data_IF_361888301976
#
_entry.id   IF_361888301976
#
_cell.length_a   1.000
_cell.length_b   1.000
_cell.length_c   1.000
_cell.angle_alpha   90.00
_cell.angle_beta   90.00
_cell.angle_gamma   90.00
#
_symmetry.space_group_name_H-M   'P 1'
#
loop_
_entity.id
_entity.type
_entity.pdbx_description
1 polymer ?
#
# COMPACT_ATOMS: atom_id res chain seq x y z
N UNK A 1 2.04 -2.53 32.92
CA UNK A 1 1.82 -1.02 32.69
C UNK A 1 1.58 0.14 32.91
N UNK A 2 1.24 1.20 33.40
CA UNK A 2 0.81 2.25 32.92
C UNK A 2 1.23 3.52 32.33
N UNK A 3 0.31 4.03 31.67
CA UNK A 3 0.91 4.88 30.45
C UNK A 3 1.23 6.18 31.21
N UNK A 4 2.79 6.83 31.06
CA UNK A 4 3.24 8.38 31.52
C UNK A 4 3.09 9.24 30.84
N UNK A 5 2.56 10.28 31.10
CA UNK A 5 2.36 11.35 30.26
C UNK A 5 3.60 12.14 30.83
N UNK A 6 4.13 13.16 29.57
CA UNK A 6 5.07 14.05 30.02
C UNK A 6 4.18 15.26 30.66
N UNK A 7 4.62 16.37 31.45
CA UNK A 7 3.98 17.69 32.11
C UNK A 7 3.43 18.54 30.75
N UNK A 8 3.92 18.40 29.61
CA UNK A 8 3.69 19.15 28.43
C UNK A 8 2.16 18.33 27.75
N UNK A 9 2.46 17.22 27.44
CA UNK A 9 1.64 16.25 26.79
C UNK A 9 0.04 16.01 27.88
N UNK A 10 0.06 16.05 29.15
CA UNK A 10 -1.10 16.51 29.93
C UNK A 10 -1.60 17.72 29.68
N UNK A 11 -0.67 18.54 29.56
CA UNK A 11 -0.95 20.07 29.28
C UNK A 11 -2.07 20.01 27.99
N UNK A 12 -1.33 19.33 26.86
CA UNK A 12 -2.08 19.04 25.51
C UNK A 12 -3.91 18.56 26.09
N UNK A 13 -3.49 17.42 26.65
CA UNK A 13 -4.58 16.49 26.57
C UNK A 13 -5.80 17.57 27.66
N UNK A 14 -5.53 18.80 28.74
CA UNK A 14 -6.33 19.18 29.47
C UNK A 14 -7.00 20.42 28.27
N UNK A 15 -6.70 20.72 27.14
CA UNK A 15 -7.22 21.41 26.09
C UNK A 15 -8.23 21.17 25.64
N UNK A 16 -9.35 21.92 25.17
CA UNK A 16 -10.74 21.61 24.73
C UNK A 16 -10.72 22.16 23.33
N UNK A 17 -9.85 21.81 22.39
CA UNK A 17 -9.51 22.24 20.98
C UNK A 17 -9.49 20.96 20.28
N UNK A 18 -9.02 21.35 19.48
CA UNK A 18 -8.57 19.89 18.37
C UNK A 18 -7.43 18.91 18.83
N UNK A 19 -6.03 20.06 19.12
CA UNK A 19 -5.15 19.48 19.34
C UNK A 19 -5.30 18.34 20.71
N UNK A 20 -6.07 19.10 21.88
CA UNK A 20 -6.43 17.97 23.38
C UNK A 20 -7.17 17.24 22.29
N UNK A 21 -8.17 17.45 21.85
CA UNK A 21 -8.96 15.93 21.63
C UNK A 21 -7.98 15.04 21.30
N UNK A 22 -7.10 15.35 20.02
CA UNK A 22 -6.26 14.62 19.05
C UNK A 22 -5.05 13.70 20.34
N UNK A 23 -4.48 14.34 21.64
CA UNK A 23 -3.80 14.29 21.85
C UNK A 23 -4.21 12.85 23.41
N UNK A 24 -5.81 12.90 23.63
CA UNK A 24 -6.60 12.26 24.54
C UNK A 24 -6.82 11.00 23.54
N UNK A 25 -7.02 10.89 22.37
CA UNK A 25 -7.04 9.76 21.51
C UNK A 25 -5.55 9.35 21.55
N UNK A 26 -4.23 9.76 21.73
CA UNK A 26 -3.24 9.13 21.15
C UNK A 26 -2.58 8.47 22.62
N UNK A 27 -3.44 9.14 23.65
CA UNK A 27 -3.18 8.60 25.19
C UNK A 27 -3.71 7.56 25.24
N UNK A 28 -5.04 7.70 24.81
CA UNK A 28 -6.57 6.45 25.36
C UNK A 28 -5.75 5.07 24.37
N UNK A 29 -5.12 5.32 22.92
CA UNK A 29 -4.68 4.65 22.45
C UNK A 29 -3.56 3.50 22.70
N UNK A 30 -2.49 4.96 23.36
CA UNK A 30 -1.50 4.18 23.93
C UNK A 30 -1.70 3.17 25.29
N UNK A 31 -2.90 3.67 25.81
CA UNK A 31 -3.19 2.57 27.07
C UNK A 31 -3.56 1.57 27.07
N UNK A 32 -4.70 1.27 26.05
CA UNK A 32 -4.94 0.11 24.99
C UNK A 32 -4.15 -0.79 24.61
N UNK A 33 -3.03 -0.11 23.97
CA UNK A 33 -1.75 -0.48 23.45
C UNK A 33 -0.75 -1.39 24.10
N UNK A 34 -0.50 -0.81 25.94
CA UNK A 34 -0.03 -1.02 26.68
C UNK A 34 1.80 -0.39 26.50
N UNK A 35 1.33 0.79 25.49
CA UNK A 35 2.57 1.66 25.74
C UNK A 35 2.64 2.19 27.00
N UNK A 36 4.11 2.53 27.76
CA UNK A 36 4.48 3.00 28.97
C UNK A 36 4.35 4.34 28.70
N UNK A 37 4.66 5.02 27.81
CA UNK A 37 5.07 6.47 27.26
C UNK A 37 4.66 6.53 25.81
N UNK A 38 4.54 7.69 25.26
CA UNK A 38 4.47 8.29 23.75
C UNK A 38 6.30 8.62 23.16
N UNK A 39 6.53 8.46 22.32
CA UNK A 39 7.77 8.89 21.74
C UNK A 39 7.31 10.29 20.26
N UNK A 40 8.44 10.58 20.42
CA UNK A 40 8.40 11.64 19.43
C UNK A 40 8.57 10.83 17.89
N UNK A 41 7.81 11.39 17.09
CA UNK A 41 7.77 11.13 15.65
C UNK A 41 8.54 11.90 14.77
N UNK A 42 9.12 11.61 13.35
CA UNK A 42 9.78 12.30 12.70
C UNK A 42 9.00 13.18 11.88
N UNK A 43 7.67 12.02 11.29
CA UNK A 43 6.81 12.22 10.04
C UNK A 43 5.58 11.39 10.16
N UNK A 44 4.39 12.17 9.22
CA UNK A 44 3.41 10.87 8.73
C UNK A 44 3.06 10.52 7.73
N UNK A 45 2.59 9.76 7.43
CA UNK A 45 1.63 9.15 6.54
C UNK A 45 0.00 8.98 6.86
N UNK A 46 -0.73 9.48 6.16
CA UNK A 46 -2.76 9.71 7.27
C UNK A 46 -2.97 8.68 5.95
N UNK A 47 -3.79 7.80 6.03
CA UNK A 47 -4.15 6.64 5.76
C UNK A 47 -6.17 6.85 5.74
N UNK A 48 -6.32 7.29 7.14
CA UNK A 48 -7.74 8.14 7.17
C UNK A 48 -8.13 9.27 6.73
N UNK A 49 -7.26 9.71 5.27
CA UNK A 49 -8.07 10.12 4.36
C UNK A 49 -8.73 9.78 3.09
N UNK A 50 -9.24 8.34 3.47
CA UNK A 50 -10.15 7.28 2.76
C UNK A 50 -11.89 7.48 3.09
N UNK A 51 -12.34 7.75 2.16
CA UNK A 51 -13.94 7.75 2.79
C UNK A 51 -14.65 6.88 2.52
N UNK A 52 -14.96 5.74 3.81
CA UNK A 52 -15.44 4.80 4.19
C UNK A 52 -17.04 5.17 5.03
N UNK A 53 -17.17 6.47 4.82
CA UNK A 53 -18.25 6.55 5.47
C UNK A 53 -18.14 8.02 5.96
N UNK A 54 -19.04 8.66 6.82
CA UNK A 54 -19.60 10.00 7.12
C UNK A 54 -18.47 10.51 8.36
N UNK A 55 -18.71 9.58 9.37
CA UNK A 55 -17.84 9.48 10.71
C UNK A 55 -16.34 9.72 10.16
N UNK A 56 -15.41 9.33 8.97
CA UNK A 56 -13.94 9.66 9.36
C UNK A 56 -14.48 11.51 8.79
N UNK A 57 -15.42 11.68 7.62
CA UNK A 57 -15.76 12.98 7.24
C UNK A 57 -15.72 14.11 8.59
N UNK A 58 -16.52 13.77 9.63
CA UNK A 58 -17.03 14.75 10.29
C UNK A 58 -16.00 14.84 11.58
N UNK A 59 -15.17 13.71 11.58
CA UNK A 59 -14.04 13.59 12.74
C UNK A 59 -12.97 14.61 11.86
N UNK A 60 -12.63 14.65 10.84
CA UNK A 60 -11.65 15.68 10.14
C UNK A 60 -11.83 16.95 10.45
N UNK A 61 -13.42 17.15 10.02
CA UNK A 61 -14.00 18.67 10.40
C UNK A 61 -14.09 19.21 12.02
N UNK A 62 -14.04 17.89 12.73
CA UNK A 62 -13.96 18.47 13.91
C UNK A 62 -12.92 19.03 14.74
N UNK A 63 -11.58 18.48 14.18
CA UNK A 63 -10.54 19.04 14.27
C UNK A 63 -9.86 20.35 13.69
N UNK A 64 -10.40 20.32 12.75
CA UNK A 64 -10.46 21.60 11.60
C UNK A 64 -11.32 22.52 12.81
N UNK A 65 -12.51 22.50 13.24
CA UNK A 65 -12.83 23.48 13.64
C UNK A 65 -12.57 23.72 14.99
N UNK A 66 -11.73 22.75 15.68
CA UNK A 66 -10.83 22.92 16.88
C UNK A 66 -9.53 23.52 16.86
N UNK A 67 -9.48 24.13 15.54
CA UNK A 67 -8.11 24.92 15.32
C UNK A 67 -6.91 24.11 15.14
N UNK A 68 -6.55 22.74 15.31
CA UNK A 68 -5.72 21.66 15.15
C UNK A 68 -4.71 21.76 13.92
N UNK A 69 -3.68 21.65 14.07
CA UNK A 69 -2.56 21.38 12.58
C UNK A 69 -1.74 20.78 13.16
N UNK A 70 -1.58 19.93 11.91
CA UNK A 70 -0.42 18.70 12.23
C UNK A 70 0.83 19.89 12.97
N UNK A 71 1.77 18.84 13.50
CA UNK A 71 3.28 19.13 13.95
C UNK A 71 4.01 19.00 13.65
N UNK A 72 4.18 17.90 13.18
CA UNK A 72 5.16 17.08 11.93
C UNK A 72 4.75 16.95 10.54
N UNK A 73 6.07 16.85 9.87
CA UNK A 73 5.75 16.60 8.36
C UNK A 73 4.60 15.33 7.80
N UNK A 74 3.38 15.27 7.16
CA UNK A 74 2.66 15.18 7.38
C UNK A 74 2.12 14.44 5.66
N UNK A 75 1.72 13.55 5.47
CA UNK A 75 1.47 13.45 3.78
C UNK A 75 0.24 12.48 3.63
N UNK A 76 -0.43 12.53 2.75
CA UNK A 76 -1.66 11.86 2.59
C UNK A 76 -1.37 10.40 1.37
N UNK A 77 -2.30 9.28 2.22
CA UNK A 77 -3.16 8.37 1.31
C UNK A 77 -3.54 8.94 0.52
N UNK A 78 -4.20 7.65 -0.99
CA UNK A 78 -5.14 7.77 -1.66
C UNK A 78 -6.46 8.53 -0.47
N UNK A 79 -7.06 9.93 -1.59
CA UNK A 79 -8.59 9.79 -1.33
C UNK A 79 -9.54 9.50 -1.93
N UNK A 80 -10.46 9.56 -1.80
CA UNK A 80 -12.04 9.12 -2.10
C UNK A 80 -12.18 9.69 -3.83
N UNK A 81 -11.62 10.46 -4.39
CA UNK A 81 -11.59 11.24 -5.22
C UNK A 81 -10.87 11.40 -6.33
N UNK A 82 -11.09 11.22 -7.84
CA UNK A 82 -9.54 12.16 -8.43
C UNK A 82 -9.94 13.40 -8.55
N UNK A 83 -9.32 14.50 -8.23
CA UNK A 83 -9.12 15.82 -8.20
C UNK A 83 -7.97 16.00 -9.57
N UNK A 84 -7.25 15.44 -10.23
CA UNK A 84 -6.72 15.59 -11.19
C UNK A 84 -7.59 15.86 -12.59
N UNK A 85 -8.63 15.25 -12.47
CA UNK A 85 -9.28 15.31 -13.66
C UNK A 85 -9.28 14.16 -14.64
N UNK A 86 -8.50 12.95 -14.16
CA UNK A 86 -7.81 11.99 -15.28
C UNK A 86 -8.55 10.52 -15.30
N UNK A 87 -9.62 10.40 -13.81
CA UNK A 87 -10.55 9.46 -14.65
C UNK A 87 -12.07 9.96 -13.80
N UNK A 88 -12.95 9.37 -14.60
CA UNK A 88 -13.96 9.40 -14.19
C UNK A 88 -14.87 9.27 -12.88
N UNK A 89 -15.13 9.96 -11.71
CA UNK A 89 -15.76 9.24 -10.44
C UNK A 89 -17.19 9.33 -10.92
N UNK A 90 -17.43 7.90 -9.96
CA UNK A 90 -19.18 7.65 -10.58
C UNK A 90 -19.28 7.41 -9.19
N UNK A 91 -18.98 7.91 -7.74
CA UNK A 91 -19.17 7.89 -7.11
C UNK A 91 -20.18 9.25 -6.78
N UNK A 92 -21.61 9.55 -6.60
CA UNK A 92 -22.64 10.25 -6.58
C UNK A 92 -23.10 10.67 -5.24
N UNK A 93 -23.97 11.93 -5.62
CA UNK A 93 -24.05 12.36 -4.36
C UNK A 93 -25.07 11.79 -3.16
N UNK A 94 -24.85 11.92 -2.06
CA UNK A 94 -24.48 12.74 -1.28
C UNK A 94 -23.13 12.46 -0.72
N UNK A 95 -22.82 11.28 -0.95
CA UNK A 95 -21.50 10.30 -0.59
C UNK A 95 -20.52 11.41 -1.39
N UNK A 96 -20.54 11.73 -2.64
CA UNK A 96 -19.09 12.34 -3.19
C UNK A 96 -19.32 13.72 -2.33
N UNK A 97 -19.98 14.38 -2.22
CA UNK A 97 -20.07 15.74 -1.46
C UNK A 97 -18.98 15.42 0.38
N UNK A 98 -19.45 14.60 1.01
CA UNK A 98 -19.06 14.19 1.94
C UNK A 98 -17.34 13.61 1.42
N UNK A 99 -17.02 12.75 0.62
CA UNK A 99 -15.46 12.49 0.21
C UNK A 99 -14.50 13.89 -0.06
N UNK A 100 -15.60 14.78 -0.63
CA UNK A 100 -14.74 16.52 -0.81
C UNK A 100 -14.34 16.95 0.06
N UNK A 101 -15.54 17.03 1.17
CA UNK A 101 -15.63 17.75 2.41
C UNK A 101 -13.83 16.97 3.24
N UNK A 102 -14.07 15.73 3.49
CA UNK A 102 -12.79 14.76 4.32
C UNK A 102 -11.90 15.22 3.40
N UNK A 103 -11.81 15.11 2.48
CA UNK A 103 -10.36 15.76 1.37
C UNK A 103 -9.35 16.95 1.72
N UNK A 104 -10.74 18.26 1.86
CA UNK A 104 -10.47 19.41 1.91
C UNK A 104 -10.18 19.70 3.67
N UNK A 105 -11.00 18.89 4.23
CA UNK A 105 -10.25 18.86 5.79
C UNK A 105 -8.79 18.24 6.27
N UNK A 106 -8.65 17.41 5.67
CA UNK A 106 -6.96 16.99 5.69
C UNK A 106 -5.86 17.99 5.49
N UNK A 107 -6.69 18.86 4.30
CA UNK A 107 -5.89 19.70 3.50
C UNK A 107 -5.44 21.07 4.27
N UNK A 108 -6.64 21.51 5.32
CA UNK A 108 -6.80 22.66 6.35
C UNK A 108 -5.98 22.33 7.40
N UNK A 109 -5.87 20.72 7.84
CA UNK A 109 -5.12 20.31 8.80
C UNK A 109 -4.01 20.30 8.55
N UNK A 110 -3.05 21.23 7.19
CA UNK A 110 -2.34 21.14 7.11
C UNK A 110 -1.24 20.44 6.39
N UNK A 111 -2.02 18.92 6.29
CA UNK A 111 -1.23 17.64 5.52
C UNK A 111 -0.75 18.15 4.03
N UNK A 112 0.24 17.70 3.72
CA UNK A 112 1.12 17.81 1.99
C UNK A 112 0.30 16.72 1.17
N UNK A 113 -0.67 17.03 0.06
CA UNK A 113 -1.36 16.05 -0.86
C UNK A 113 -1.08 15.79 -1.96
N UNK A 114 -0.11 14.75 -1.82
CA UNK A 114 0.82 13.57 -2.08
C UNK A 114 -0.28 12.43 -2.70
N UNK A 115 -1.36 11.97 -2.20
CA UNK A 115 -2.50 11.47 -2.31
C UNK A 115 -2.06 9.73 -3.13
N UNK A 116 -1.01 9.21 -2.42
CA UNK A 116 -0.62 8.14 -3.08
C UNK A 116 -0.34 7.21 -1.90
N UNK A 117 -0.41 6.05 -2.20
CA UNK A 117 0.06 5.02 -1.37
C UNK A 117 1.58 4.20 -1.36
N UNK A 118 1.87 4.98 -2.18
CA UNK A 118 3.16 5.05 -1.98
C UNK A 118 4.31 6.23 -1.89
N UNK A 119 4.07 6.54 -0.63
CA UNK A 119 4.76 8.02 -0.30
C UNK A 119 6.46 8.14 -0.41
N UNK A 120 6.93 6.92 -0.04
CA UNK A 120 8.53 7.08 -1.01
C UNK A 120 8.55 6.81 -1.82
N UNK A 121 7.99 7.06 -3.24
CA UNK A 121 8.02 7.43 -4.51
C UNK A 121 7.74 8.84 -4.60
N UNK A 122 7.23 9.50 -3.77
CA UNK A 122 6.99 10.95 -3.71
C UNK A 122 8.24 11.85 -2.91
N UNK A 123 8.99 11.03 -2.78
CA UNK A 123 10.45 11.72 -1.76
C UNK A 123 9.91 11.73 -0.50
N UNK A 124 9.14 10.74 0.11
CA UNK A 124 8.45 11.31 1.67
C UNK A 124 9.52 9.81 1.97
N UNK A 125 10.96 10.11 2.35
CA UNK A 125 11.43 9.11 2.93
C UNK A 125 12.39 9.32 4.13
N UNK A 126 12.01 8.76 5.33
CA UNK A 126 12.65 8.81 6.70
C UNK A 126 13.69 8.01 6.98
N UNK A 127 14.87 8.79 7.45
CA UNK A 127 15.89 7.86 8.01
C UNK A 127 15.55 6.40 8.39
N UNK A 128 17.06 5.58 8.67
CA UNK A 128 17.02 4.28 8.74
C UNK A 128 16.90 5.01 10.39
N UNK A 129 15.94 4.25 11.42
CA UNK A 129 16.25 3.75 12.86
C UNK A 129 14.82 5.24 13.52
N UNK A 130 14.27 6.10 12.06
CA UNK A 130 13.91 6.93 12.40
C UNK A 130 12.26 6.39 12.88
N UNK A 131 11.78 6.83 14.54
CA UNK A 131 10.20 6.67 14.36
C UNK A 131 9.74 7.60 13.80
N UNK A 132 7.93 7.03 12.86
CA UNK A 132 6.95 7.94 12.01
C UNK A 132 5.96 7.11 12.30
N UNK A 133 4.34 7.77 12.12
CA UNK A 133 3.46 7.25 12.39
C UNK A 133 2.91 7.27 10.40
N UNK A 134 2.86 6.42 10.12
CA UNK A 134 2.56 5.84 8.63
C UNK A 134 1.50 4.27 8.87
N UNK A 135 0.24 5.23 8.26
CA UNK A 135 -1.47 4.28 8.45
C UNK A 135 -1.44 3.36 7.28
N UNK A 136 -1.15 3.31 6.30
CA UNK A 136 -1.30 2.60 4.51
C UNK A 136 -0.58 1.20 4.93
N UNK A 137 -1.19 0.66 4.22
CA UNK A 137 -0.53 -1.20 4.66
C UNK A 137 0.89 -1.31 3.53
N UNK A 138 0.74 -0.98 2.79
CA UNK A 138 1.98 -0.82 2.00
C UNK A 138 3.47 -0.03 2.22
N UNK A 139 2.28 1.40 2.82
CA UNK A 139 3.79 2.36 3.09
C UNK A 139 4.14 2.38 4.94
N UNK A 140 3.40 1.60 5.53
CA UNK A 140 3.95 0.93 6.71
C UNK A 140 5.03 -0.54 6.51
N UNK A 141 4.77 -1.44 5.74
CA UNK A 141 5.65 -2.45 5.45
C UNK A 141 7.11 -2.07 4.57
N UNK A 142 7.14 -1.05 3.74
CA UNK A 142 7.81 -0.66 2.81
C UNK A 142 8.98 0.12 3.65
N UNK A 143 8.31 1.20 4.47
CA UNK A 143 9.02 2.11 6.10
C UNK A 143 9.83 1.10 6.59
N UNK A 144 8.86 -0.12 7.16
CA UNK A 144 9.46 -0.76 8.06
C UNK A 144 10.96 -1.62 7.72
N UNK A 145 10.83 -1.94 6.31
CA UNK A 145 11.50 -3.17 5.65
C UNK A 145 12.38 -2.38 4.77
N UNK A 146 12.30 -1.74 4.06
CA UNK A 146 13.41 -1.20 3.22
C UNK A 146 13.67 0.01 3.58
N UNK A 147 12.88 0.47 4.32
CA UNK A 147 13.83 2.30 4.43
C UNK A 147 14.35 1.89 5.85
N UNK A 148 14.16 1.25 6.90
CA UNK A 148 14.71 0.60 8.26
C UNK A 148 13.88 1.73 9.00
N UNK A 149 13.10 2.71 8.68
CA UNK A 149 12.18 3.67 9.69
C UNK A 149 11.27 2.85 10.49
N UNK A 150 10.63 2.91 11.62
CA UNK A 150 9.73 2.41 12.63
C UNK A 150 8.29 3.22 12.60
N UNK A 151 7.52 1.88 12.52
CA UNK A 151 6.17 2.55 12.58
C UNK A 151 5.11 1.77 12.66
N UNK A 152 4.21 1.07 13.81
CA UNK A 152 3.07 0.41 13.59
C UNK A 152 1.76 0.49 12.41
N UNK A 153 1.36 -0.31 12.54
CA UNK A 153 0.11 0.07 11.82
C UNK A 153 -1.27 0.44 12.55
N UNK A 154 -1.28 1.95 12.41
CA UNK A 154 -2.14 2.83 12.78
C UNK A 154 -3.26 2.51 12.13
N UNK A 155 -4.47 3.00 12.64
CA UNK A 155 -6.28 3.00 12.52
C UNK A 155 -6.03 4.48 12.23
N UNK A 156 -6.92 4.76 10.70
CA UNK A 156 -7.29 5.69 10.56
C UNK A 156 -7.97 7.29 11.24
N UNK A 157 -7.58 7.28 12.58
CA UNK A 157 -8.01 8.32 13.61
C UNK A 157 -6.56 8.83 14.17
N UNK A 158 -6.28 7.03 14.34
CA UNK A 158 -4.90 7.66 15.11
C UNK A 158 -3.98 8.24 14.52
N UNK A 159 -3.47 7.86 13.07
CA UNK A 159 -2.69 8.51 12.03
C UNK A 159 -2.55 10.24 12.34
N UNK A 160 -3.25 10.92 12.00
CA UNK A 160 -3.73 12.10 12.23
C UNK A 160 -3.53 12.50 12.90
N UNK A 161 -4.53 11.88 14.89
CA UNK A 161 -3.64 12.56 15.97
C UNK A 161 -2.35 12.28 15.97
N UNK A 162 -1.79 11.44 16.03
CA UNK A 162 -0.17 11.12 16.18
C UNK A 162 0.39 12.40 15.45
N UNK A 163 0.06 12.93 13.91
CA UNK A 163 0.74 13.68 13.84
C UNK A 163 0.31 15.26 13.91
N UNK A 164 -1.13 15.37 14.97
CA UNK A 164 -1.13 16.79 15.29
C UNK A 164 -0.10 16.79 17.00
N UNK A 165 -0.45 16.16 17.21
CA UNK A 165 0.36 15.67 18.48
C UNK A 165 1.91 15.83 18.24
N UNK A 166 2.49 15.26 16.99
CA UNK A 166 4.04 14.62 17.11
C UNK A 166 4.41 13.73 17.69
N UNK A 167 3.39 12.97 18.08
CA UNK A 167 3.91 11.87 19.23
C UNK A 167 3.40 10.91 18.67
N UNK A 168 3.70 9.24 19.07
CA UNK A 168 2.77 7.81 18.94
C UNK A 168 3.34 7.05 20.34
N UNK A 169 2.49 6.18 20.42
CA UNK A 169 2.69 5.31 21.20
C UNK A 169 3.99 4.23 20.85
N UNK A 170 4.66 4.63 22.14
CA UNK A 170 5.70 3.52 22.18
C UNK A 170 5.75 1.90 22.39
N UNK A 171 5.02 1.38 21.05
CA UNK A 171 4.79 -0.22 21.61
C UNK A 171 5.40 -1.26 20.29
N UNK A 172 5.08 -2.22 19.84
CA UNK A 172 5.24 -3.07 18.71
C UNK A 172 6.73 -2.70 18.07
N UNK A 173 6.54 -2.09 16.80
CA UNK A 173 7.42 -2.11 15.59
C UNK A 173 8.58 -0.88 16.03
N UNK A 174 8.36 -0.10 17.09
CA UNK A 174 9.00 1.15 17.19
C UNK A 174 10.12 0.59 18.20
N UNK A 175 10.41 -0.85 18.64
CA UNK A 175 11.06 -1.18 19.60
C UNK A 175 11.81 -2.18 18.98
N UNK A 176 13.32 -2.24 19.30
CA UNK A 176 14.31 -3.12 18.31
C UNK A 176 14.04 -4.49 18.59
N UNK A 177 13.72 -5.19 19.54
CA UNK A 177 13.40 -6.06 20.16
C UNK A 177 12.49 -6.79 19.23
N UNK A 178 11.27 -5.79 19.48
CA UNK A 178 10.00 -7.28 18.22
C UNK A 178 9.73 -6.87 16.88
N UNK A 179 11.58 -6.21 16.01
CA UNK A 179 11.69 -6.17 15.00
C UNK A 179 12.21 -7.72 14.62
N UNK A 180 12.50 -8.47 15.22
CA UNK A 180 13.66 -9.81 14.66
C UNK A 180 12.88 -11.17 14.82
N UNK A 181 13.38 -11.72 13.47
CA UNK A 181 12.79 -12.14 12.60
C UNK A 181 12.90 -13.75 13.74
N UNK A 182 11.50 -14.27 12.97
CA UNK A 182 11.21 -15.60 14.24
C UNK A 182 11.68 -16.48 13.25
N UNK A 183 11.54 -16.79 11.88
CA UNK A 183 10.74 -17.47 11.14
C UNK A 183 11.85 -16.96 9.69
N UNK A 184 12.70 -18.42 9.12
CA UNK A 184 13.22 -18.19 7.80
C UNK A 184 12.29 -18.71 6.61
N UNK A 185 11.73 -17.69 5.63
CA UNK A 185 11.38 -18.07 4.56
C UNK A 185 12.42 -18.21 3.17
N UNK A 186 12.95 -19.79 2.75
CA UNK A 186 13.81 -19.98 1.85
C UNK A 186 13.33 -20.21 0.56
N UNK A 187 14.09 -19.05 -0.39
CA UNK A 187 13.70 -19.22 -1.49
C UNK A 187 14.89 -19.72 -2.51
N UNK A 188 15.80 -19.96 -2.02
CA UNK A 188 17.13 -20.80 -2.54
C UNK A 188 16.60 -21.83 -3.68
N UNK A 189 15.66 -22.43 -3.71
CA UNK A 189 14.86 -23.38 -4.41
C UNK A 189 14.41 -23.37 -5.67
N UNK A 190 13.86 -21.71 -5.91
CA UNK A 190 13.01 -21.14 -6.98
C UNK A 190 14.52 -20.41 -8.13
N UNK A 191 13.91 -20.56 -9.32
CA UNK A 191 14.92 -20.94 -10.53
C UNK A 191 15.16 -19.36 -10.64
N UNK A 192 16.73 -18.75 -10.47
CA UNK A 192 17.01 -17.45 -10.64
C UNK A 192 15.72 -16.54 -11.95
N UNK A 193 15.53 -17.48 -12.94
CA UNK A 193 14.85 -16.79 -13.95
C UNK A 193 13.82 -16.13 -13.43
N UNK A 194 13.07 -16.78 -12.52
CA UNK A 194 11.31 -16.54 -11.70
C UNK A 194 11.61 -14.96 -11.03
N UNK A 195 12.73 -15.37 -9.80
CA UNK A 195 13.50 -14.34 -9.03
C UNK A 195 13.66 -12.98 -9.74
N UNK A 196 13.83 -13.55 -11.03
CA UNK A 196 14.24 -11.90 -11.65
C UNK A 196 12.97 -11.03 -12.48
N UNK A 197 12.10 -12.12 -12.47
CA UNK A 197 10.21 -11.24 -13.61
C UNK A 197 9.72 -10.90 -12.26
N UNK A 198 9.38 -9.71 -12.31
CA UNK A 198 7.95 -9.07 -11.76
C UNK A 198 7.09 -9.51 -11.08
N UNK A 199 7.06 -10.47 -11.86
CA UNK A 199 5.56 -11.37 -11.13
C UNK A 199 5.91 -12.28 -10.15
N UNK A 200 7.41 -12.71 -9.70
CA UNK A 200 7.40 -13.43 -8.78
C UNK A 200 7.24 -12.92 -7.48
N UNK A 201 7.66 -11.64 -7.50
CA UNK A 201 7.38 -10.76 -6.06
C UNK A 201 5.75 -10.50 -5.29
N UNK A 202 4.67 -10.23 -5.97
CA UNK A 202 3.20 -10.08 -5.68
C UNK A 202 2.92 -11.56 -5.14
N UNK A 203 3.53 -12.58 -5.82
CA UNK A 203 3.13 -13.97 -6.08
C UNK A 203 4.00 -14.52 -4.31
N UNK A 204 5.23 -14.50 -4.54
CA UNK A 204 6.01 -14.52 -2.55
C UNK A 204 5.81 -13.52 -1.58
N UNK A 205 5.02 -12.71 -2.17
CA UNK A 205 4.87 -11.84 -1.08
C UNK A 205 3.31 -12.53 -0.67
N UNK A 206 2.42 -12.60 -1.29
CA UNK A 206 0.93 -12.96 -1.23
C UNK A 206 1.40 -14.44 -0.02
N UNK A 207 2.07 -15.57 -0.85
CA UNK A 207 2.42 -16.61 -0.27
C UNK A 207 2.98 -16.12 1.47
N UNK A 208 4.36 -15.64 1.57
CA UNK A 208 4.58 -15.11 2.78
C UNK A 208 3.76 -14.60 4.03
N UNK A 209 2.94 -13.50 3.48
CA UNK A 209 2.00 -13.39 3.96
C UNK A 209 0.97 -14.16 4.65
N UNK A 210 0.76 -15.44 3.88
CA UNK A 210 -0.24 -16.32 4.40
C UNK A 210 0.37 -17.21 5.27
N UNK A 211 1.70 -17.64 4.68
CA UNK A 211 2.49 -18.80 6.22
C UNK A 211 2.87 -17.71 7.22
N UNK A 212 3.64 -16.82 6.90
CA UNK A 212 4.23 -16.00 8.37
C UNK A 212 2.86 -15.49 9.10
N UNK A 213 2.27 -14.71 8.48
CA UNK A 213 0.94 -13.84 9.19
C UNK A 213 1.76 -12.41 9.69
N UNK A 214 1.45 -12.59 11.20
CA UNK A 214 1.85 -10.94 11.92
C UNK A 214 2.91 -11.38 12.77
N UNK A 215 3.72 -12.75 12.34
CA UNK A 215 5.20 -12.94 13.03
C UNK A 215 6.05 -12.08 11.70
N UNK A 216 6.94 -11.64 12.44
CA UNK A 216 8.06 -11.76 11.62
C UNK A 216 9.16 -12.80 10.86
N UNK A 217 9.50 -12.80 9.60
CA UNK A 217 10.34 -13.53 8.90
C UNK A 217 11.25 -13.11 8.53
N UNK A 218 12.88 -13.71 7.47
CA UNK A 218 13.64 -12.99 7.10
C UNK A 218 13.62 -14.42 6.04
N UNK A 219 13.77 -13.52 4.89
CA UNK A 219 13.82 -14.04 3.59
C UNK A 219 15.04 -14.32 2.56
N UNK A 220 15.18 -15.97 2.80
CA UNK A 220 17.31 -15.88 2.72
C UNK A 220 17.12 -16.35 1.14
N UNK A 221 18.02 -16.78 0.46
CA UNK A 221 18.35 -17.40 -0.98
C UNK A 221 17.92 -16.29 -2.44
N UNK A 222 18.03 -15.22 -1.75
CA UNK A 222 18.26 -13.98 -2.91
C UNK A 222 19.43 -13.63 -3.34
N UNK A 223 19.94 -14.11 -4.67
CA UNK A 223 20.70 -13.70 -5.09
C UNK A 223 21.50 -12.26 -5.58
N UNK A 224 20.30 -11.33 -5.54
CA UNK A 224 20.68 -10.51 -6.20
C UNK A 224 19.23 -9.32 -5.72
N UNK A 225 19.70 -7.91 -5.66
CA UNK A 225 18.94 -6.97 -5.09
C UNK A 225 18.22 -7.02 -5.74
N UNK A 226 16.43 -7.14 -5.91
CA UNK A 226 15.29 -6.94 -7.30
C UNK A 226 14.82 -5.84 -7.14
N UNK A 227 14.86 -4.85 -6.39
CA UNK A 227 14.79 -3.39 -7.13
C UNK A 227 13.68 -3.02 -6.08
N UNK A 228 13.68 -1.51 -5.72
CA UNK A 228 12.44 -1.05 -4.77
C UNK A 228 11.03 -1.41 -5.29
N UNK A 229 10.43 -1.47 -6.42
CA UNK A 229 9.44 -1.92 -7.01
C UNK A 229 9.00 -3.49 -7.11
N UNK A 230 9.86 -3.95 -6.81
CA UNK A 230 9.84 -5.42 -6.46
C UNK A 230 9.19 -5.60 -5.14
N UNK A 231 10.39 -4.77 -3.97
CA UNK A 231 10.36 -4.95 -2.89
C UNK A 231 8.60 -4.39 -2.15
N UNK A 232 7.83 -3.82 -2.69
CA UNK A 232 7.12 -2.97 -2.57
C UNK A 232 5.82 -3.69 -2.92
N UNK A 233 6.05 -4.75 -4.38
CA UNK A 233 4.97 -5.54 -4.86
C UNK A 233 5.09 -6.60 -3.76
N UNK A 234 6.52 -6.90 -3.09
CA UNK A 234 5.96 -8.24 -2.23
C UNK A 234 5.34 -7.50 -1.23
N UNK A 235 5.84 -6.51 -0.13
CA UNK A 235 5.21 -5.84 0.94
C UNK A 235 3.61 -5.60 0.88
N UNK A 236 3.70 -5.16 -0.40
CA UNK A 236 1.71 -5.13 -0.51
C UNK A 236 1.35 -6.24 -0.47
N UNK A 237 1.56 -6.94 -1.34
CA UNK A 237 0.64 -8.44 -1.31
C UNK A 237 0.85 -9.28 0.22
N UNK A 238 2.16 -9.06 0.83
CA UNK A 238 2.34 -9.57 1.82
C UNK A 238 1.34 -9.05 3.01
N UNK A 239 1.73 -7.75 3.24
CA UNK A 239 -0.12 -6.72 3.94
C UNK A 239 -1.08 -7.31 3.99
N UNK A 240 -1.38 -7.56 2.69
CA UNK A 240 -2.79 -8.07 2.32
C UNK A 240 -3.74 -9.45 2.80
N UNK A 241 -2.34 -10.07 2.59
CA UNK A 241 -2.58 -11.71 2.67
C UNK A 241 -2.70 -12.27 4.22
N UNK A 242 -1.76 -11.27 4.96
CA UNK A 242 -0.86 -11.81 5.67
C UNK A 242 -1.03 -10.87 7.66
N UNK A 243 -1.30 -8.79 6.84
CA UNK A 243 -1.08 -8.34 7.73
C UNK A 243 0.09 -7.65 8.13
N UNK A 244 1.28 -8.52 7.24
CA UNK A 244 2.97 -8.17 7.56
C UNK A 244 2.61 -7.12 7.58
N UNK A 245 3.46 -6.61 8.68
CA UNK A 245 4.19 -4.96 9.19
C UNK A 245 5.24 -5.10 8.74
N UNK A 246 6.20 -5.86 9.21
CA UNK A 246 7.53 -5.90 8.59
C UNK A 246 7.89 -6.98 8.16
N UNK A 247 9.03 -6.92 7.34
CA UNK A 247 9.45 -8.68 6.40
C UNK A 247 11.42 -7.92 6.75
N UNK A 248 12.20 -8.88 6.23
CA UNK A 248 13.69 -8.67 5.95
C UNK A 248 13.90 -9.73 4.77
N UNK A 249 14.82 -9.19 4.39
CA UNK A 249 15.02 -10.14 3.01
C UNK A 249 16.97 -10.17 3.30
N UNK A 250 17.29 -11.13 3.28
CA UNK A 250 18.90 -11.20 3.89
C UNK A 250 19.50 -10.60 3.15
N UNK A 251 20.63 -9.26 2.81
CA UNK A 251 21.69 -9.09 2.31
C UNK A 251 20.97 -8.03 1.51
N UNK A 252 20.13 -7.64 1.51
CA UNK A 252 18.92 -6.87 0.75
C UNK A 252 18.13 -5.36 1.77
N UNK A 253 17.62 -5.98 2.81
CA UNK A 253 17.17 -5.03 4.07
C UNK A 253 17.60 -4.13 4.55
N UNK A 254 18.11 -3.08 5.12
CA UNK A 254 19.24 -2.28 5.43
C UNK A 254 19.23 -2.83 7.53
N UNK A 255 18.17 -3.92 7.87
CA UNK A 255 18.39 -4.72 9.09
C UNK A 255 18.83 -5.89 9.02
N UNK A 256 19.30 -6.40 7.88
CA UNK A 256 19.20 -7.96 7.86
C UNK A 256 20.83 -7.92 6.86
N UNK A 257 21.45 -7.99 6.87
CA UNK A 257 23.05 -7.80 6.32
C UNK A 257 23.19 -9.23 6.03
N UNK A 258 22.55 -10.61 6.65
CA UNK A 258 22.28 -11.72 6.56
C UNK A 258 21.64 -12.74 7.12
N UNK A 259 20.91 -13.56 7.14
CA UNK A 259 19.98 -14.42 7.68
C UNK A 259 20.30 -14.64 9.38
N UNK A 260 21.18 -14.88 9.87
CA UNK A 260 22.00 -15.23 11.32
C UNK A 260 21.62 -14.16 12.06
N UNK A 261 22.56 -12.36 11.66
CA UNK A 261 22.28 -10.96 12.39
C UNK A 261 20.96 -10.53 12.62
N UNK A 262 19.89 -11.20 12.26
CA UNK A 262 18.37 -10.48 12.27
C UNK A 262 17.37 -11.68 13.40
N UNK A 263 17.87 -12.75 13.39
CA UNK A 263 16.58 -13.86 14.37
C UNK A 263 16.87 -13.22 15.34
N UNK A 264 15.58 -13.67 15.94
CA UNK A 264 15.05 -13.16 17.72
C UNK A 264 16.09 -14.60 18.82
N UNK A 265 16.95 -15.64 17.98
CA UNK A 265 17.90 -16.51 18.75
C UNK A 265 18.55 -17.26 18.14
N UNK A 266 19.34 -18.05 18.45
CA UNK A 266 20.53 -19.06 17.32
C UNK A 266 19.75 -19.55 16.53
N UNK A 267 18.79 -20.07 16.52
CA UNK A 267 18.21 -20.45 15.72
C UNK A 267 16.97 -20.23 14.79
N UNK A 268 15.98 -20.30 13.94
CA UNK A 268 14.76 -20.13 13.62
C UNK A 268 13.76 -20.75 14.22
N UNK A 269 12.40 -20.45 14.80
CA UNK A 269 11.91 -20.77 15.36
C UNK A 269 10.62 -22.02 13.81
N UNK A 270 10.88 -22.19 12.52
CA UNK A 270 10.85 -22.26 11.86
C UNK A 270 11.14 -22.41 10.42
N UNK A 271 11.11 -23.18 9.49
CA UNK A 271 12.03 -22.53 8.22
C UNK A 271 11.15 -23.12 6.83
N UNK A 272 10.48 -22.50 6.10
CA UNK A 272 9.37 -22.45 5.34
C UNK A 272 10.33 -22.28 3.89
N UNK A 273 10.71 -23.70 3.42
CA UNK A 273 11.09 -24.34 2.37
C UNK A 273 10.32 -24.01 1.49
N UNK A 274 10.40 -22.84 0.37
CA UNK A 274 9.67 -22.65 -0.85
C UNK A 274 9.73 -23.11 -2.13
N UNK A 275 8.41 -24.04 -2.34
CA UNK A 275 8.76 -24.93 -3.61
C UNK A 275 8.62 -24.17 -4.73
N UNK A 276 8.27 -24.76 -6.30
CA UNK A 276 8.09 -24.53 -6.86
C UNK A 276 6.49 -24.40 -7.20
N UNK A 277 5.38 -25.17 -6.11
CA UNK A 277 4.24 -26.11 -6.54
C UNK A 277 3.33 -25.03 -5.26
N UNK A 278 4.26 -24.80 -4.04
CA UNK A 278 3.76 -23.73 -3.11
C UNK A 278 3.83 -22.33 -4.15
N UNK A 279 4.35 -22.09 -4.79
CA UNK A 279 4.21 -20.84 -5.90
C UNK A 279 3.28 -21.20 -6.97
N UNK A 280 3.19 -22.14 -7.19
CA UNK A 280 2.25 -21.96 -8.25
C UNK A 280 0.96 -22.18 -7.64
N UNK A 281 1.06 -22.94 -6.24
CA UNK A 281 -0.72 -22.66 -6.01
C UNK A 281 -1.03 -20.66 -5.13
N UNK A 282 0.19 -20.40 -4.51
CA UNK A 282 -0.11 -19.07 -4.36
C UNK A 282 -0.51 -18.05 -5.79
N UNK A 283 0.28 -18.41 -6.80
CA UNK A 283 -0.15 -17.52 -7.93
C UNK A 283 -1.46 -18.23 -8.24
N UNK A 284 -1.98 -18.89 -8.31
CA UNK A 284 -3.28 -19.66 -8.68
C UNK A 284 -4.62 -19.20 -7.64
N UNK A 285 -3.75 -18.86 -6.40
CA UNK A 285 -4.82 -18.39 -5.66
C UNK A 285 -5.40 -16.67 -5.80
N UNK A 286 -4.50 -16.40 -6.36
CA UNK A 286 -5.17 -14.29 -6.31
C UNK A 286 -5.62 -14.11 -8.16
N UNK A 287 -6.49 -15.40 -8.25
CA UNK A 287 -7.07 -15.50 -9.28
C UNK A 287 -8.89 -16.14 -9.05
N UNK A 288 -9.44 -15.38 -9.09
CA UNK A 288 -10.84 -15.76 -8.87
C UNK A 288 -12.12 -16.35 -9.91
N UNK A 289 -11.85 -15.89 -10.85
CA UNK A 289 -11.93 -16.18 -12.34
C UNK A 289 -11.17 -17.62 -12.69
N UNK A 290 -12.28 -18.21 -13.44
CA UNK A 290 -11.39 -19.45 -14.04
C UNK A 290 -11.84 -19.16 -15.93
N UNK A 291 -11.23 -19.96 -16.67
CA UNK A 291 -11.06 -20.39 -17.78
C UNK A 291 -12.60 -19.53 -19.20
N UNK A 292 -12.51 -17.97 -18.33
CA UNK A 292 -12.84 -16.78 -18.93
C UNK A 292 -12.64 -16.79 -20.20
N UNK A 293 -13.05 -16.36 -21.83
CA UNK A 293 -13.00 -16.44 -22.86
C UNK A 293 -12.81 -14.65 -23.40
N UNK A 294 -13.23 -13.86 -22.39
CA UNK A 294 -12.72 -12.33 -22.32
C UNK A 294 -12.50 -11.36 -20.70
N UNK A 295 -12.22 -10.40 -20.98
CA UNK A 295 -11.67 -9.59 -19.87
C UNK A 295 -12.32 -8.40 -20.34
N UNK A 296 -12.73 -7.65 -19.33
CA UNK A 296 -13.87 -6.19 -19.30
C UNK A 296 -12.49 -5.20 -18.95
N UNK A 297 -11.33 -5.66 -18.12
CA UNK A 297 -10.84 -4.36 -17.57
C UNK A 297 -8.98 -4.70 -17.54
N UNK A 298 -7.90 -3.93 -17.15
CA UNK A 298 -6.92 -4.34 -16.93
C UNK A 298 -6.50 -3.28 -15.56
N UNK A 299 -6.49 -3.69 -14.53
CA UNK A 299 -6.12 -2.93 -13.50
C UNK A 299 -4.67 -2.71 -12.75
N UNK A 300 -3.82 -1.90 -12.95
CA UNK A 300 -2.44 -2.03 -12.00
C UNK A 300 -2.21 -0.59 -11.17
N UNK A 301 -1.04 -0.85 -11.15
CA UNK A 301 -0.60 0.31 -9.58
C UNK A 301 -1.21 0.36 -8.21
N UNK A 302 -1.76 -0.97 -7.59
CA UNK A 302 -1.19 -1.10 -6.15
C UNK A 302 0.10 -2.22 -5.58
N UNK A 303 0.50 -1.45 -5.53
CA UNK A 303 0.68 0.38 -4.65
C UNK A 303 1.05 0.59 -6.38
N UNK A 304 0.87 2.64 -6.20
CA UNK A 304 0.37 3.42 -7.04
C UNK A 304 1.91 3.09 -8.10
N UNK A 305 1.76 3.33 -9.27
CA UNK A 305 2.87 2.86 -10.33
C UNK A 305 4.19 3.69 -10.21
N UNK A 306 5.05 3.66 -10.06
CA UNK A 306 6.36 4.39 -10.19
C UNK A 306 6.68 4.42 -11.94
N UNK A 307 7.79 5.75 -12.08
CA UNK A 307 7.98 6.29 -13.48
C UNK A 307 8.50 5.14 -14.33
N UNK A 308 9.52 4.33 -13.66
CA UNK A 308 9.84 2.94 -14.41
C UNK A 308 8.90 2.06 -14.46
N UNK A 309 7.75 1.58 -13.89
CA UNK A 309 6.68 0.90 -14.10
C UNK A 309 5.80 1.60 -15.14
N UNK A 310 5.86 2.88 -15.76
CA UNK A 310 5.32 3.60 -16.45
C UNK A 310 6.21 3.49 -17.67
N UNK A 311 7.46 3.46 -17.83
CA UNK A 311 8.32 2.83 -19.03
C UNK A 311 7.95 1.04 -19.80
N UNK A 312 8.02 0.76 -18.57
CA UNK A 312 7.99 -1.09 -18.93
C UNK A 312 6.11 -0.52 -19.96
N UNK A 313 5.15 0.15 -18.80
CA UNK A 313 3.57 0.05 -19.93
C UNK A 313 3.58 0.67 -20.49
N UNK A 314 4.40 1.59 -20.86
CA UNK A 314 4.24 2.13 -22.51
C UNK A 314 5.48 1.33 -23.57
N UNK A 315 6.46 0.64 -22.88
CA UNK A 315 7.21 -0.15 -24.15
C UNK A 315 6.43 -1.13 -24.44
N UNK A 316 5.63 -2.02 -23.68
CA UNK A 316 4.73 -3.22 -23.70
C UNK A 316 3.32 -2.65 -24.87
N UNK A 317 2.81 -1.74 -24.64
CA UNK A 317 1.77 -1.08 -25.23
C UNK A 317 2.52 -0.76 -26.46
N UNK A 318 3.56 -0.26 -26.77
CA UNK A 318 4.44 -0.06 -27.99
C UNK A 318 3.25 0.54 -29.35
N UNK A 319 2.84 1.50 -28.62
CA UNK A 319 1.64 2.36 -29.33
C UNK A 319 0.40 1.97 -29.90
N UNK A 320 0.07 0.61 -29.15
CA UNK A 320 -0.94 -0.53 -29.92
C UNK A 320 -2.52 0.28 -29.32
N UNK A 321 -3.69 0.20 -30.01
CA UNK A 321 -4.63 0.11 -29.44
C UNK A 321 -5.03 -0.43 -28.15
N UNK A 322 -5.53 -1.03 -27.38
CA UNK A 322 -6.14 -1.72 -26.36
C UNK A 322 -7.67 -1.98 -26.62
N UNK A 323 -7.69 -2.96 -26.99
CA UNK A 323 -9.16 -3.19 -27.34
C UNK A 323 -10.20 -3.25 -25.79
N UNK A 324 -9.52 -3.33 -24.58
CA UNK A 324 -10.46 -3.25 -23.11
C UNK A 324 -9.33 -2.34 -22.26
N UNK A 325 -10.09 -1.38 -21.63
CA UNK A 325 -9.38 -0.22 -20.90
C UNK A 325 -7.90 -0.79 -19.73
N UNK A 326 -7.05 -0.25 -19.86
CA UNK A 326 -6.14 -0.44 -18.84
C UNK A 326 -6.48 0.72 -17.73
N UNK A 327 -6.61 0.73 -16.18
CA UNK A 327 -6.75 1.11 -14.94
C UNK A 327 -5.49 1.83 -14.25
N UNK A 328 -4.67 2.49 -14.91
CA UNK A 328 -3.32 2.71 -14.48
C UNK A 328 -3.24 3.71 -12.87
N UNK A 329 -3.25 3.08 -11.77
CA UNK A 329 -3.43 3.70 -10.70
C UNK A 329 -1.70 4.63 -10.22
N UNK A 330 -1.87 5.75 -10.17
CA UNK A 330 -0.39 6.57 -9.72
C UNK A 330 -1.05 7.74 -8.85
N UNK A 331 0.00 8.23 -8.47
CA UNK A 331 0.65 9.23 -7.22
C UNK A 331 0.85 10.58 -8.66
N UNK A 332 0.22 11.65 -8.18
CA UNK A 332 0.87 13.22 -8.31
C UNK A 332 1.78 13.52 -8.91
N UNK A 333 2.95 12.81 -8.35
CA UNK A 333 4.61 12.95 -9.04
C UNK A 333 4.86 12.17 -9.54
N UNK A 334 4.06 11.12 -10.15
CA UNK A 334 4.30 10.81 -11.58
C UNK A 334 4.03 10.88 -12.69
N UNK A 335 2.03 11.59 -12.31
CA UNK A 335 1.28 12.13 -12.63
C UNK A 335 1.85 13.57 -13.67
N UNK A 336 2.68 14.43 -12.72
CA UNK A 336 3.41 15.51 -13.33
C UNK A 336 4.80 15.03 -14.32
N UNK A 337 5.00 14.34 -14.04
CA UNK A 337 6.07 13.87 -15.01
C UNK A 337 5.65 13.44 -16.51
N UNK A 338 4.71 12.48 -16.22
CA UNK A 338 4.07 11.96 -17.36
C UNK A 338 3.59 13.25 -18.16
N UNK A 339 2.60 14.31 -17.61
CA UNK A 339 2.30 15.97 -18.35
C UNK A 339 3.28 16.27 -18.66
N UNK A 340 4.33 16.62 -18.27
CA UNK A 340 5.66 17.23 -18.54
C UNK A 340 6.17 16.87 -20.21
N UNK A 341 6.53 15.61 -19.87
CA UNK A 341 7.00 14.91 -21.53
C UNK A 341 5.95 14.54 -22.73
N UNK A 342 4.43 14.97 -22.22
CA UNK A 342 3.62 14.58 -23.24
C UNK A 342 2.93 13.12 -23.31
N UNK A 343 3.46 12.34 -22.15
CA UNK A 343 3.39 10.65 -22.54
C UNK A 343 1.83 10.42 -21.86
N UNK A 344 1.17 11.38 -20.85
CA UNK A 344 -0.48 11.23 -20.50
C UNK A 344 -1.20 11.03 -21.28
N UNK A 345 -1.52 11.82 -22.62
CA UNK A 345 -1.92 11.61 -23.65
C UNK A 345 -1.93 10.82 -24.53
N UNK A 346 -0.95 10.60 -25.23
CA UNK A 346 -0.28 9.16 -25.78
C UNK A 346 -0.47 7.76 -25.33
N UNK A 347 -0.46 7.36 -23.88
CA UNK A 347 -1.55 6.62 -22.78
C UNK A 347 -2.82 6.46 -22.89
N UNK A 348 -3.39 7.80 -22.81
CA UNK A 348 -4.61 7.90 -22.92
C UNK A 348 -5.33 7.68 -24.24
N UNK A 349 -4.66 8.08 -25.64
CA UNK A 349 -4.77 7.30 -26.77
C UNK A 349 -4.86 6.48 -27.38
N UNK A 350 -3.59 5.35 -26.58
CA UNK A 350 -4.03 4.24 -26.45
C UNK A 350 -4.94 3.49 -25.85
N UNK A 351 -5.73 4.34 -24.59
CA UNK A 351 -7.05 3.20 -23.99
C UNK A 351 -6.14 2.82 -22.62
N UNK A 352 -5.33 3.80 -22.05
CA UNK A 352 -4.95 4.10 -21.11
C UNK A 352 -5.82 5.09 -19.92
N UNK A 353 -6.54 4.78 -19.00
CA UNK A 353 -7.02 5.41 -17.92
C UNK A 353 -6.21 5.32 -16.87
N UNK A 354 -6.09 6.95 -16.73
CA UNK A 354 -4.97 7.36 -15.39
C UNK A 354 -5.46 7.70 -14.55
N UNK A 355 -5.66 6.70 -13.22
CA UNK A 355 -6.34 7.00 -12.13
C UNK A 355 -5.04 7.88 -10.85
N UNK A 356 -5.68 9.39 -10.49
CA UNK A 356 -4.87 9.77 -9.54
C UNK A 356 -5.70 10.15 -8.76
N UNK A 357 -5.40 10.90 -7.48
CA UNK A 357 -5.22 11.20 -6.04
C UNK A 357 -6.39 9.77 -5.10
N UNK A 358 -6.39 8.92 -6.32
CA UNK A 358 -7.40 7.59 -5.82
C UNK A 358 -6.93 6.44 -6.29
N UNK A 359 -8.24 5.17 -6.25
CA UNK A 359 -7.37 3.98 -6.13
C UNK A 359 -8.72 2.94 -7.22
N UNK A 360 -9.06 2.21 -8.70
CA UNK A 360 -10.01 1.44 -8.47
C UNK A 360 -10.94 0.57 -7.74
N UNK A 361 -10.16 0.36 -6.34
CA UNK A 361 -11.13 -0.40 -4.88
C UNK A 361 -11.38 0.31 -3.77
N UNK A 362 -10.86 1.83 -4.29
CA UNK A 362 -11.60 2.59 -3.29
C UNK A 362 -12.08 3.53 -3.61
N UNK A 363 -12.25 4.03 -4.94
CA UNK A 363 -13.66 5.03 -5.70
C UNK A 363 -13.73 4.45 -6.68
N UNK A 364 -15.35 4.15 -6.44
CA UNK A 364 -15.77 3.51 -8.21
C UNK A 364 -15.91 4.54 -9.79
N UNK A 365 -14.57 4.33 -9.83
CA UNK A 365 -13.90 4.73 -11.54
C UNK A 365 -14.87 3.52 -12.62
N UNK A 366 -14.52 1.93 -12.21
CA UNK A 366 -14.86 1.29 -13.22
C UNK A 366 -16.44 1.57 -13.16
N UNK A 367 -16.92 1.03 -14.76
CA UNK A 367 -18.28 0.55 -14.71
C UNK A 367 -18.91 -0.53 -13.68
N UNK A 368 -20.25 -0.18 -13.38
CA UNK A 368 -20.73 -1.08 -12.84
C UNK A 368 -21.25 -1.88 -14.03
N UNK A 369 -20.97 -3.45 -13.85
CA UNK A 369 -21.43 -4.05 -14.84
C UNK A 369 -23.06 -4.87 -14.63
N UNK A 370 -23.96 -4.66 -15.34
CA UNK A 370 -25.34 -4.92 -15.27
C UNK A 370 -25.53 -6.48 -14.52
N UNK A 371 -26.51 -6.48 -14.26
CA UNK A 371 -27.02 -7.83 -13.51
C UNK A 371 -26.82 -8.62 -14.57
N UNK A 372 -27.30 -8.70 -16.19
CA UNK A 372 -26.96 -9.58 -17.13
C UNK A 372 -25.82 -9.79 -17.81
N UNK A 373 -24.73 -9.37 -17.30
CA UNK A 373 -23.22 -9.74 -17.71
C UNK A 373 -22.79 -10.38 -16.65
N UNK A 374 -23.02 -10.64 -15.84
CA UNK A 374 -22.65 -11.27 -14.02
C UNK A 374 -21.63 -10.19 -13.97
N UNK A 375 -20.82 -10.41 -12.62
CA UNK A 375 -19.48 -9.95 -12.22
C UNK A 375 -18.04 -9.95 -13.48
N UNK A 376 -17.69 -8.60 -13.94
CA UNK A 376 -16.61 -8.55 -15.09
C UNK A 376 -15.46 -9.44 -14.72
N UNK A 377 -14.51 -9.58 -15.81
CA UNK A 377 -13.23 -10.06 -15.02
C UNK A 377 -11.99 -8.84 -15.16
N UNK A 378 -11.41 -8.66 -13.96
CA UNK A 378 -10.63 -7.69 -14.13
C UNK A 378 -9.49 -8.29 -13.82
N UNK A 379 -8.02 -8.05 -14.98
CA UNK A 379 -6.89 -8.53 -15.12
C UNK A 379 -6.03 -7.62 -14.67
N UNK A 380 -4.73 -8.62 -13.32
CA UNK A 380 -4.52 -7.93 -13.03
C UNK A 380 -2.70 -7.94 -12.75
N UNK A 381 -1.58 -6.83 -12.22
CA UNK A 381 -0.09 -7.84 -11.83
C UNK A 381 -0.33 -7.36 -10.76
N UNK A 382 -1.29 -6.55 -9.59
CA UNK A 382 -0.81 -6.56 -8.55
C UNK A 382 -1.77 -7.45 -7.62
N UNK A 383 -0.91 -8.34 -6.52
CA UNK A 383 -1.35 -9.10 -5.52
C UNK A 383 -2.81 -8.34 -4.33
N UNK A 384 -1.99 -7.31 -3.90
CA UNK A 384 -2.88 -6.03 -3.20
C UNK A 384 -4.21 -6.28 -4.32
N UNK A 385 -4.39 -5.26 -5.53
CA UNK A 385 -5.61 -5.91 -6.19
C UNK A 385 -6.56 -7.30 -6.61
N UNK A 386 -5.42 -8.06 -6.62
CA UNK A 386 -6.11 -9.36 -6.48
C UNK A 386 -7.05 -9.32 -5.31
N UNK A 387 -6.16 -9.31 -4.06
CA UNK A 387 -7.11 -9.72 -3.07
C UNK A 387 -8.59 -8.54 -2.71
N UNK A 388 -8.14 -7.22 -2.82
CA UNK A 388 -8.97 -6.68 -2.83
C UNK A 388 -10.55 -6.18 -3.81
N UNK A 389 -9.78 -6.59 -5.14
CA UNK A 389 -10.66 -5.97 -6.20
C UNK A 389 -12.13 -6.95 -6.03
N UNK A 390 -12.42 -8.14 -6.03
CA UNK A 390 -13.42 -8.57 -5.78
C UNK A 390 -14.25 -8.47 -4.75
N UNK A 391 -14.04 -8.15 -3.50
CA UNK A 391 -14.58 -7.51 -2.64
C UNK A 391 -15.01 -5.80 -2.50
N UNK A 392 -14.67 -5.00 -2.76
CA UNK A 392 -14.49 -3.74 -3.07
C UNK A 392 -14.89 -3.05 -4.48
N UNK A 393 -15.36 -3.76 -5.20
CA UNK A 393 -15.46 -3.97 -6.81
C UNK A 393 -16.54 -4.73 -7.32
N UNK A 394 -16.74 -6.10 -6.73
CA UNK A 394 -17.47 -6.68 -7.49
C UNK A 394 -16.78 -7.63 -8.42
N UNK A 395 -15.28 -7.28 -9.02
CA UNK A 395 -15.17 -7.65 -10.23
C UNK A 395 -14.30 -9.40 -9.90
N UNK A 396 -14.25 -9.79 -10.87
CA UNK A 396 -13.65 -11.30 -10.54
C UNK A 396 -12.55 -10.98 -10.89
N UNK A 397 -11.14 -11.77 -10.61
CA UNK A 397 -9.72 -11.71 -10.89
C UNK A 397 -9.04 -12.70 -11.74
N UNK A 398 -8.56 -12.12 -12.49
CA UNK A 398 -7.54 -12.88 -13.22
C UNK A 398 -6.37 -12.34 -12.66
N UNK A 399 -5.55 -12.71 -12.12
CA UNK A 399 -3.78 -12.42 -11.90
C UNK A 399 -2.51 -12.83 -12.60
N UNK A 400 -1.73 -12.41 -13.47
CA UNK A 400 -1.03 -12.37 -14.54
C UNK A 400 -0.04 -11.48 -14.03
N UNK A 401 1.81 -11.35 -15.15
CA UNK A 401 2.40 -10.20 -15.48
C UNK A 401 1.84 -9.63 -16.24
N UNK A 402 2.60 -8.18 -15.87
CA UNK A 402 2.80 -6.91 -16.19
C UNK A 402 2.28 -7.36 -18.51
N UNK A 403 3.04 -7.97 -18.86
CA UNK A 403 3.47 -8.22 -20.03
C UNK A 403 2.02 -8.77 -20.65
N UNK A 404 1.84 -9.92 -19.58
CA UNK A 404 0.54 -10.73 -19.91
C UNK A 404 -0.82 -9.86 -20.24
N UNK A 405 -0.75 -8.75 -19.23
CA UNK A 405 -2.16 -8.20 -18.56
C UNK A 405 -2.35 -6.93 -20.20
N UNK A 406 -1.33 -6.75 -20.90
CA UNK A 406 -1.25 -5.57 -21.46
C UNK A 406 -0.90 -6.12 -22.91
N UNK A 407 -0.83 -7.57 -23.35
CA UNK A 407 -1.44 -8.23 -24.55
C UNK A 407 -2.60 -8.72 -24.66
N UNK A 408 -3.56 -8.71 -23.24
CA UNK A 408 -4.65 -9.13 -22.71
C UNK A 408 -5.30 -8.40 -23.19
N UNK A 409 -4.98 -6.87 -22.81
CA UNK A 409 -5.55 -5.53 -22.84
C UNK A 409 -5.87 -4.92 -24.21
N UNK A 410 -5.25 -5.49 -25.33
CA UNK A 410 -4.63 -5.49 -26.78
C UNK A 410 -5.27 -6.29 -27.28
N UNK A 411 -5.69 -7.45 -27.08
CA UNK A 411 -6.09 -8.55 -27.64
C UNK A 411 -8.05 -8.50 -26.98
N UNK A 412 -8.01 -8.21 -25.71
CA UNK A 412 -9.84 -8.11 -25.44
C UNK A 412 -10.07 -9.53 -24.81
N UNK A 413 -8.68 -10.49 -24.68
CA UNK A 413 -9.21 -11.43 -24.01
C UNK A 413 -7.75 -12.36 -22.96
N UNK A 414 -8.06 -13.22 -22.37
CA UNK A 414 -6.68 -13.38 -21.54
C UNK A 414 -5.60 -14.40 -22.54
N UNK A 415 -4.62 -13.49 -22.19
CA UNK A 415 -3.03 -14.20 -22.57
C UNK A 415 -2.03 -14.32 -21.43
N UNK A 416 -1.64 -15.84 -21.64
CA UNK A 416 -0.90 -16.12 -20.02
C UNK A 416 0.19 -16.31 -21.09
N UNK A 417 1.46 -15.96 -20.29
CA UNK A 417 2.61 -16.92 -21.03
C UNK A 417 3.28 -17.52 -19.03
N UNK A 418 3.56 -18.54 -19.78
CA UNK A 418 4.29 -19.42 -18.60
C UNK A 418 5.72 -18.86 -17.86
N UNK A 419 6.16 -18.87 -17.00
CA UNK A 419 6.99 -18.52 -16.07
C UNK A 419 7.41 -19.12 -14.81
N UNK A 420 8.12 -20.67 -16.03
CA UNK A 420 8.14 -21.28 -14.36
C UNK A 420 9.32 -21.26 -13.10
N UNK A 421 8.58 -21.12 -11.91
CA UNK A 421 9.22 -20.97 -10.98
C UNK A 421 10.68 -21.57 -10.18
#
# INVERSE_FOLDING_TARGET
MSLSLSPEEQAIAARRDGAGMAMRIVAESARLLGAPRLIPIASTHIDGALYHGDSGTLFAEKLVEGGAQVAVRSTLNVGALDLMGCSRVRLEEPQRGMARRMMEAYRKLGCEQSWTCAPYQAGHRPALGSDVAWGESNAVVFCNSVLGARTNRYGDFLDIACAIVGRAPDYGLHRPENRKARLVFDVSGLSPSFLASEIAWPVLGSLYGREVGNAIGVVGGVAAHPGEDALKAFGAAAASSGAVGLFHIAGVTPEAPHVEAILAGPEPEAVIRVTPEMVAKARAGLSTAAATKTIDAVAIGSPHLSNAEFDSLERLIAGRRLAVPIYACTGRHALAQLERDGRRKRLEASGVVIVADTCVVVTPIMPELGPELGNGVLMTNSGKFAHYAPGNTGYAVLYASLADCIESAVLGKPVFTDIAA
#
